data_IF_752456919667
#
_entry.id   IF_752456919667
#
_cell.length_a   1.000
_cell.length_b   1.000
_cell.length_c   1.000
_cell.angle_alpha   90.00
_cell.angle_beta   90.00
_cell.angle_gamma   90.00
#
_symmetry.space_group_name_H-M   'P 1'
#
loop_
_entity.id
_entity.type
_entity.pdbx_description
1 polymer ?
#
# COMPACT_ATOMS: atom_id res chain seq x y z
N UNK A 1 -18.88 12.21 8.07
CA UNK A 1 -17.76 11.75 7.16
C UNK A 1 -16.91 11.87 8.16
N UNK A 2 -16.44 10.70 8.66
CA UNK A 2 -15.02 10.87 9.94
C UNK A 2 -13.79 11.00 9.28
N UNK A 3 -13.18 11.78 8.34
CA UNK A 3 -12.20 12.23 7.52
C UNK A 3 -12.17 13.60 6.92
N UNK A 4 -11.13 14.32 7.50
CA UNK A 4 -10.89 15.81 7.77
C UNK A 4 -10.31 16.36 5.99
N UNK A 5 -9.73 14.79 5.79
CA UNK A 5 -9.35 14.70 4.20
C UNK A 5 -10.28 14.46 3.45
N UNK A 6 -11.09 13.52 3.27
CA UNK A 6 -11.82 13.14 2.55
C UNK A 6 -12.92 14.19 1.91
N UNK A 7 -13.34 15.10 3.59
CA UNK A 7 -13.93 16.27 3.32
C UNK A 7 -13.45 17.38 2.20
N UNK A 8 -12.41 18.03 2.38
CA UNK A 8 -11.73 18.49 1.46
C UNK A 8 -11.79 18.15 0.49
N UNK A 9 -11.22 16.83 -0.33
CA UNK A 9 -11.73 16.40 -1.13
C UNK A 9 -12.85 16.80 -2.33
N UNK A 10 -13.84 16.31 -1.41
CA UNK A 10 -15.29 16.64 -1.65
C UNK A 10 -15.67 18.20 -2.25
N UNK A 11 -15.30 18.73 -1.21
CA UNK A 11 -15.32 20.54 -1.13
C UNK A 11 -14.58 20.82 -1.98
N UNK A 12 -13.50 20.59 -2.25
CA UNK A 12 -12.72 20.90 -3.48
C UNK A 12 -13.78 20.41 -5.05
N UNK A 13 -13.96 19.52 -5.20
CA UNK A 13 -14.32 18.62 -6.15
C UNK A 13 -15.68 19.21 -6.50
N UNK A 14 -16.90 19.80 -5.63
CA UNK A 14 -18.05 19.52 -5.72
C UNK A 14 -18.82 18.24 -5.49
N UNK A 15 -18.46 17.75 -5.25
CA UNK A 15 -18.91 15.91 -5.71
C UNK A 15 -19.77 14.99 -4.29
N UNK A 16 -20.52 14.80 -4.66
CA UNK A 16 -20.77 13.90 -3.60
C UNK A 16 -20.30 12.60 -2.94
N UNK A 17 -20.14 12.01 -1.84
CA UNK A 17 -19.29 10.98 -2.10
C UNK A 17 -19.92 9.58 -2.65
N UNK A 18 -21.00 10.10 -2.59
CA UNK A 18 -22.22 8.50 -2.56
C UNK A 18 -23.49 8.96 -3.29
N UNK A 19 -23.36 8.74 -4.86
CA UNK A 19 -24.71 9.45 -5.94
C UNK A 19 -25.94 8.29 -5.56
N UNK A 20 -26.70 8.68 -5.23
CA UNK A 20 -28.01 8.05 -4.72
C UNK A 20 -28.12 7.15 -6.02
N UNK A 21 -29.08 5.49 -5.60
CA UNK A 21 -29.34 5.18 -6.25
C UNK A 21 -28.52 4.10 -7.56
N UNK A 22 -27.27 3.92 -7.46
CA UNK A 22 -26.83 3.44 -8.23
C UNK A 22 -25.36 2.69 -7.80
N UNK A 23 -24.70 3.71 -6.73
CA UNK A 23 -23.79 3.57 -6.41
C UNK A 23 -23.54 3.17 -4.97
N UNK A 24 -22.99 2.27 -4.41
CA UNK A 24 -22.86 1.25 -2.80
C UNK A 24 -22.19 1.77 -2.21
N UNK A 25 -20.65 2.27 -2.39
CA UNK A 25 -19.70 2.29 -2.59
C UNK A 25 -19.20 4.19 -2.40
N UNK A 26 -18.63 4.75 -1.13
CA UNK A 26 -18.55 6.18 -1.42
C UNK A 26 -17.08 6.08 -2.46
N UNK A 27 -17.31 7.80 -3.38
CA UNK A 27 -16.27 7.35 -4.80
C UNK A 27 -15.64 8.55 -4.55
N UNK A 28 -14.41 8.99 -4.35
CA UNK A 28 -13.76 10.04 -4.45
C UNK A 28 -12.74 10.24 -5.88
N UNK A 29 -12.95 11.28 -6.38
CA UNK A 29 -12.20 10.81 -7.79
C UNK A 29 -11.34 12.45 -7.62
N UNK A 30 -10.16 11.62 -8.28
CA UNK A 30 -8.95 12.95 -8.44
C UNK A 30 -8.42 12.79 -9.99
N UNK A 31 -7.61 13.78 -10.46
CA UNK A 31 -7.46 14.33 -11.88
C UNK A 31 -6.63 12.97 -12.71
N UNK A 32 -5.58 12.60 -11.97
CA UNK A 32 -4.40 11.74 -12.42
C UNK A 32 -3.95 10.10 -11.08
N UNK A 33 -2.87 9.80 -12.02
CA UNK A 33 -2.61 8.65 -10.93
C UNK A 33 -1.27 9.34 -9.60
N UNK A 34 -0.80 10.12 -9.61
CA UNK A 34 -0.11 10.90 -8.99
C UNK A 34 -0.91 11.55 -7.86
N UNK A 35 -1.90 12.01 -8.06
CA UNK A 35 -3.10 12.77 -7.23
C UNK A 35 -3.94 11.54 -6.49
N UNK A 36 -3.82 10.39 -6.68
CA UNK A 36 -4.47 9.23 -6.63
C UNK A 36 -3.25 9.26 -5.13
N UNK A 37 -2.12 8.44 -5.44
CA UNK A 37 -1.00 8.44 -4.49
C UNK A 37 -1.08 9.25 -3.42
N UNK A 38 -1.34 10.21 -3.72
CA UNK A 38 -0.93 11.81 -2.53
C UNK A 38 -2.49 11.65 -2.06
N UNK A 39 -3.62 11.47 -2.10
CA UNK A 39 -5.17 11.15 -1.29
C UNK A 39 -4.72 10.07 -0.78
N UNK A 40 -4.37 8.54 -1.28
CA UNK A 40 -4.03 7.61 -0.23
C UNK A 40 -2.80 7.65 0.88
N UNK A 41 -1.87 8.38 0.39
CA UNK A 41 -1.16 8.51 1.58
C UNK A 41 -1.77 9.54 2.61
N UNK A 42 -2.12 10.74 2.43
CA UNK A 42 -2.72 11.42 3.21
C UNK A 42 -3.90 10.64 4.24
N UNK A 43 -4.86 10.21 3.64
CA UNK A 43 -6.00 9.45 4.02
C UNK A 43 -5.21 7.87 4.82
N UNK A 44 -3.89 7.08 4.94
CA UNK A 44 -3.08 6.42 5.13
C UNK A 44 -2.86 7.50 6.30
N UNK A 45 -2.05 8.39 6.30
CA UNK A 45 -1.68 8.78 7.75
C UNK A 45 -2.49 9.24 8.61
N UNK A 46 -3.57 10.09 8.50
CA UNK A 46 -4.82 10.27 9.74
C UNK A 46 -5.34 9.21 9.77
N UNK A 47 -5.25 7.89 9.15
CA UNK A 47 -5.97 6.76 9.67
C UNK A 47 -4.74 6.04 10.59
N UNK A 48 -3.80 6.48 10.53
CA UNK A 48 -2.65 6.03 11.32
C UNK A 48 -2.58 6.78 12.64
N UNK A 49 -2.72 8.29 12.81
CA UNK A 49 -3.01 9.15 13.77
C UNK A 49 -3.90 8.44 14.75
N UNK A 50 -5.27 7.98 14.24
CA UNK A 50 -6.18 7.57 15.39
C UNK A 50 -6.29 5.96 15.43
N UNK A 51 -5.27 5.39 14.59
CA UNK A 51 -5.14 3.63 14.50
C UNK A 51 -3.71 3.85 15.17
N UNK A 52 -2.55 4.01 16.02
CA UNK A 52 -1.63 4.39 15.94
C UNK A 52 -0.66 2.33 16.53
N UNK A 53 -2.36 1.18 16.66
CA UNK A 53 -1.91 0.11 16.78
C UNK A 53 -2.54 -0.63 15.80
N UNK A 54 -2.76 0.30 14.97
CA UNK A 54 -3.54 -0.79 14.21
C UNK A 54 -2.66 -1.93 12.93
N UNK A 55 -4.15 -2.84 12.38
CA UNK A 55 -3.66 -3.79 11.32
C UNK A 55 -3.63 -3.11 10.16
N UNK A 56 -2.42 -3.59 8.89
CA UNK A 56 -2.22 -3.29 7.67
C UNK A 56 -2.12 -3.84 6.84
N UNK A 57 -2.50 -4.03 5.91
CA UNK A 57 -1.76 -4.82 4.52
C UNK A 57 -1.74 -4.04 3.36
N UNK A 58 -0.40 -3.63 2.64
CA UNK A 58 -0.13 -2.96 1.65
C UNK A 58 0.12 -3.73 0.46
N UNK A 59 -0.18 -3.58 -0.77
CA UNK A 59 0.24 -3.96 -2.09
C UNK A 59 1.61 -4.21 -2.71
N UNK A 60 1.95 -4.92 -3.27
CA UNK A 60 3.46 -4.92 -3.97
C UNK A 60 3.41 -4.40 -4.93
N UNK A 61 4.18 -4.04 -5.89
CA UNK A 61 4.38 -3.84 -7.14
C UNK A 61 4.83 -2.35 -7.73
N UNK A 62 3.90 -2.24 -8.73
CA UNK A 62 4.58 -0.25 -9.29
C UNK A 62 3.21 0.24 -8.66
N UNK A 63 2.02 -0.61 -9.05
CA UNK A 63 0.86 0.80 -8.78
C UNK A 63 1.15 1.38 -7.17
N UNK A 64 1.75 1.04 -5.93
CA UNK A 64 2.00 1.75 -4.72
C UNK A 64 2.70 2.94 -4.64
N UNK A 65 3.66 3.00 -5.89
CA UNK A 65 4.96 3.96 -6.13
C UNK A 65 4.38 5.46 -5.45
N UNK A 66 3.67 6.05 -6.31
CA UNK A 66 3.38 7.40 -5.69
C UNK A 66 3.02 7.50 -4.30
N UNK A 67 2.14 6.32 -3.90
CA UNK A 67 1.56 6.29 -2.42
C UNK A 67 3.26 6.25 -1.41
N UNK A 68 3.31 5.37 -1.83
CA UNK A 68 4.91 5.64 -1.01
C UNK A 68 6.07 6.82 -1.06
N UNK A 69 6.33 6.91 -2.27
CA UNK A 69 6.82 8.51 -1.92
C UNK A 69 6.38 9.50 -1.21
N UNK A 70 4.79 9.68 -1.21
CA UNK A 70 4.31 10.68 -0.53
C UNK A 70 4.67 10.57 0.99
N UNK A 71 4.09 8.94 1.48
CA UNK A 71 4.30 8.84 2.89
C UNK A 71 5.44 9.22 3.17
N UNK A 72 6.78 8.98 2.47
CA UNK A 72 7.97 9.17 3.34
C UNK A 72 8.33 11.21 2.97
N UNK A 73 8.07 11.35 2.03
CA UNK A 73 7.96 12.95 1.96
C UNK A 73 7.13 14.02 3.39
N UNK A 74 6.03 13.40 2.95
CA UNK A 74 4.97 14.06 4.05
C UNK A 74 5.52 13.06 5.42
N UNK A 75 6.64 12.25 5.67
CA UNK A 75 6.91 11.82 7.35
C UNK A 75 8.26 12.24 7.37
N UNK A 76 8.93 12.82 6.46
CA UNK A 76 10.56 13.30 6.56
C UNK A 76 10.44 15.09 7.11
N UNK A 77 9.38 15.48 6.29
CA UNK A 77 9.29 16.87 6.08
C UNK A 77 8.05 16.98 7.34
N UNK A 78 7.46 16.55 8.33
CA UNK A 78 6.31 16.45 8.86
C UNK A 78 6.45 17.99 9.95
N UNK A 79 7.67 18.27 10.31
CA UNK A 79 8.15 19.78 11.29
C UNK A 79 8.38 20.77 10.54
N UNK A 80 8.54 20.28 9.22
CA UNK A 80 8.65 21.82 8.30
C UNK A 80 7.49 22.51 8.09
N UNK A 81 7.88 24.10 8.16
CA UNK A 81 6.54 24.69 7.91
C UNK A 81 5.77 24.25 6.59
N UNK A 82 6.73 24.24 5.60
CA UNK A 82 5.62 23.66 4.37
C UNK A 82 4.61 22.59 4.47
N UNK A 83 5.25 21.11 4.84
CA UNK A 83 4.56 19.98 5.10
C UNK A 83 3.40 20.02 5.80
N UNK A 84 3.72 20.99 7.20
CA UNK A 84 2.59 21.53 8.05
C UNK A 84 1.62 22.09 7.82
N UNK A 85 1.67 22.96 6.52
CA UNK A 85 0.31 24.13 6.36
C UNK A 85 -0.19 23.21 5.11
N UNK A 86 0.93 22.34 4.18
CA UNK A 86 0.37 21.55 3.46
C UNK A 86 -0.59 20.49 3.94
N UNK A 87 -0.53 19.94 5.29
CA UNK A 87 -1.53 18.79 5.89
C UNK A 87 -2.68 19.35 6.72
N UNK A 88 -2.35 20.64 7.38
CA UNK A 88 -4.03 21.68 7.65
C UNK A 88 -4.95 21.72 6.40
N UNK A 89 -4.21 21.91 5.13
CA UNK A 89 -4.63 22.58 4.38
C UNK A 89 -5.81 21.31 3.74
N UNK A 90 -4.63 20.18 4.00
CA UNK A 90 -5.56 18.82 3.08
C UNK A 90 -6.35 17.94 4.88
N UNK A 91 -6.51 18.60 5.62
CA UNK A 91 -7.95 18.38 7.01
C UNK A 91 -6.89 17.46 7.44
N UNK A 92 -5.25 17.04 8.00
CA UNK A 92 -4.47 16.67 9.03
C UNK A 92 -4.09 17.10 9.81
N UNK A 93 -4.29 16.88 11.31
CA UNK A 93 -3.74 17.73 12.31
C UNK A 93 -2.16 17.33 12.24
N UNK A 94 -1.21 18.61 11.94
CA UNK A 94 0.08 18.29 11.78
C UNK A 94 0.63 18.54 13.29
N UNK A 95 0.20 18.53 14.09
CA UNK A 95 0.59 18.43 15.91
C UNK A 95 0.36 16.68 16.94
N UNK A 96 -0.01 16.00 15.77
CA UNK A 96 -0.05 14.49 15.97
C UNK A 96 0.82 13.47 14.94
N UNK A 97 1.99 13.48 14.94
CA UNK A 97 2.79 12.22 14.23
C UNK A 97 2.44 11.30 14.05
N UNK A 98 1.96 10.73 12.79
CA UNK A 98 1.62 9.23 12.61
C UNK A 98 2.61 8.36 13.11
N UNK A 99 2.12 7.88 14.22
CA UNK A 99 3.23 6.38 15.21
C UNK A 99 3.30 5.31 13.92
N UNK A 100 4.41 4.90 13.38
CA UNK A 100 4.20 3.91 12.01
C UNK A 100 4.64 2.62 12.84
N UNK A 101 5.55 2.50 13.80
CA UNK A 101 6.60 1.53 14.27
C UNK A 101 4.98 0.32 15.08
N UNK A 102 3.91 0.90 15.76
CA UNK A 102 3.27 0.54 16.46
C UNK A 102 2.10 0.04 15.49
N UNK A 103 2.17 -0.10 14.32
CA UNK A 103 1.53 -0.65 13.25
C UNK A 103 1.86 -2.50 12.82
N UNK A 104 1.01 -3.45 13.07
CA UNK A 104 0.82 -4.92 12.70
C UNK A 104 0.62 -4.42 11.28
N UNK A 105 1.91 -5.21 10.32
CA UNK A 105 1.62 -5.25 9.39
C UNK A 105 1.74 -6.83 8.89
N UNK A 106 0.37 -7.37 7.52
CA UNK A 106 0.31 -8.15 7.34
C UNK A 106 0.52 -8.92 6.09
N UNK A 107 1.33 -9.38 5.27
CA UNK A 107 1.70 -9.52 4.08
C UNK A 107 0.55 -10.12 3.15
N UNK A 108 0.64 -10.30 1.68
CA UNK A 108 -1.27 -10.07 1.19
C UNK A 108 -0.81 -11.84 0.31
N UNK A 109 0.31 -11.34 -0.18
CA UNK A 109 0.62 -13.12 -1.17
C UNK A 109 2.11 -12.56 -1.26
N UNK A 110 2.65 -14.05 -1.76
CA UNK A 110 3.95 -14.31 -2.03
C UNK A 110 3.70 -15.21 -3.30
N UNK A 111 5.13 -15.85 -4.19
CA UNK A 111 5.33 -16.63 -5.57
C UNK A 111 5.56 -18.02 -4.47
N UNK A 112 5.19 -18.97 -4.11
CA UNK A 112 5.69 -19.93 -3.76
C UNK A 112 6.19 -21.13 -4.30
N UNK A 113 7.31 -21.67 -4.50
CA UNK A 113 7.99 -21.68 -3.63
C UNK A 113 8.83 -20.69 -4.55
N UNK A 114 9.20 -19.33 -4.18
CA UNK A 114 10.55 -18.30 -4.43
C UNK A 114 10.99 -18.09 -3.13
N UNK A 115 12.72 -17.75 -3.75
CA UNK A 115 13.53 -17.96 -2.62
C UNK A 115 13.51 -16.28 -2.34
N UNK A 116 13.18 -16.51 -0.95
CA UNK A 116 12.65 -14.57 -0.12
C UNK A 116 13.92 -13.92 -0.10
N UNK A 117 15.14 -14.02 -0.36
CA UNK A 117 16.28 -13.11 -1.01
C UNK A 117 16.23 -12.81 -2.25
N UNK A 118 15.29 -13.42 -3.38
CA UNK A 118 15.04 -12.73 -4.93
C UNK A 118 14.83 -11.58 -4.84
N UNK A 119 14.74 -10.24 -5.66
CA UNK A 119 13.72 -9.11 -5.95
C UNK A 119 12.48 -8.97 -6.26
N UNK A 120 12.64 -10.66 -6.99
CA UNK A 120 10.91 -10.54 -7.13
C UNK A 120 10.03 -10.99 -6.11
N UNK A 121 10.92 -11.60 -5.16
CA UNK A 121 9.77 -11.96 -4.28
C UNK A 121 8.85 -10.64 -3.32
N UNK A 122 7.53 -10.77 -3.12
CA UNK A 122 6.89 -10.10 -2.52
C UNK A 122 7.46 -9.88 -0.45
N UNK A 123 8.18 -10.78 -0.18
CA UNK A 123 8.69 -11.01 1.15
C UNK A 123 9.85 -10.03 0.65
N UNK A 124 10.96 -9.99 0.27
CA UNK A 124 11.75 -9.14 -0.05
C UNK A 124 11.61 -7.76 -0.37
N UNK A 125 10.22 -7.78 -1.06
CA UNK A 125 9.66 -5.97 -1.41
C UNK A 125 9.26 -5.65 0.03
N UNK A 126 8.67 -6.22 0.71
CA UNK A 126 7.80 -6.10 2.11
C UNK A 126 9.18 -5.61 2.81
N UNK A 127 10.03 -5.85 3.20
CA UNK A 127 11.41 -5.83 4.22
C UNK A 127 12.04 -4.81 3.64
N UNK A 128 12.31 -4.40 2.26
CA UNK A 128 12.65 -3.11 1.89
C UNK A 128 11.58 -2.18 1.85
N UNK A 129 10.67 -1.87 1.03
CA UNK A 129 10.53 -0.96 0.63
C UNK A 129 8.91 -0.67 2.05
N UNK A 130 8.45 -1.24 2.96
CA UNK A 130 7.53 -1.49 3.77
C UNK A 130 8.45 -0.98 5.18
N UNK A 131 8.79 -2.24 6.16
CA UNK A 131 9.24 -2.29 6.84
C UNK A 131 10.73 -1.38 7.18
N UNK A 132 11.43 -1.48 6.36
CA UNK A 132 12.84 -0.57 6.65
C UNK A 132 12.73 0.83 6.25
N UNK A 133 11.69 1.11 5.10
CA UNK A 133 11.21 2.66 4.72
C UNK A 133 10.31 3.49 5.18
N UNK A 134 9.34 2.55 5.61
CA UNK A 134 8.02 3.44 6.53
C UNK A 134 8.45 3.31 8.14
N UNK A 135 9.67 2.55 8.14
CA UNK A 135 10.08 2.32 9.75
C UNK A 135 8.53 1.75 10.88
N UNK A 136 8.36 0.39 9.72
CA UNK A 136 7.72 -0.61 10.96
C UNK A 136 8.24 -1.10 11.80
N UNK A 137 7.92 -2.02 12.88
CA UNK A 137 8.27 -2.77 13.40
C UNK A 137 8.72 -4.40 13.06
N UNK A 138 9.46 -4.71 12.57
CA UNK A 138 10.06 -6.12 12.18
C UNK A 138 9.04 -7.48 12.67
N UNK A 139 9.06 -6.91 14.42
CA UNK A 139 8.52 -8.27 14.82
C UNK A 139 6.94 -8.06 15.29
N UNK A 140 6.52 -6.96 14.57
CA UNK A 140 5.35 -7.07 14.50
C UNK A 140 3.98 -7.34 13.41
N UNK A 141 5.66 -7.74 12.11
CA UNK A 141 5.10 -8.04 10.98
C UNK A 141 4.76 -9.63 10.87
N UNK A 142 3.62 -9.90 10.09
CA UNK A 142 3.43 -11.46 9.70
C UNK A 142 3.64 -11.43 8.26
N UNK A 143 4.51 -12.06 7.69
CA UNK A 143 5.45 -12.33 6.70
C UNK A 143 5.06 -13.47 6.24
N UNK A 144 5.30 -13.88 4.65
CA UNK A 144 5.39 -15.01 3.98
C UNK A 144 6.85 -15.37 3.71
N UNK A 145 7.16 -16.20 4.49
CA UNK A 145 9.04 -16.59 3.86
C UNK A 145 8.65 -18.17 3.26
N UNK A 146 9.10 -18.43 2.38
CA UNK A 146 9.17 -19.60 1.65
C UNK A 146 10.10 -20.15 2.34
N UNK A 147 11.01 -19.87 2.78
CA UNK A 147 12.39 -20.84 3.59
C UNK A 147 11.40 -21.13 4.50
N UNK A 148 10.42 -21.10 5.26
CA UNK A 148 10.40 -21.68 6.39
C UNK A 148 8.97 -22.33 6.32
N UNK A 149 8.64 -22.81 4.74
CA UNK A 149 7.07 -23.07 4.32
C UNK A 149 8.28 -24.58 3.97
N UNK A 150 7.80 -25.85 4.35
CA UNK A 150 8.31 -27.11 3.35
C UNK A 150 7.85 -26.99 2.03
N UNK A 151 9.05 -27.89 1.32
CA UNK A 151 8.27 -28.16 -0.19
C UNK A 151 7.86 -29.32 -0.03
N UNK A 152 6.84 -29.88 -0.77
CA UNK A 152 6.31 -31.34 -0.97
C UNK A 152 7.62 -32.36 -2.18
N UNK A 153 7.59 -33.28 -1.36
CA UNK A 153 9.11 -34.04 -1.81
C UNK A 153 8.95 -34.12 -3.27
N UNK A 154 8.17 -33.97 -3.72
CA UNK A 154 8.64 -34.22 -5.57
C UNK A 154 7.53 -32.88 -5.52
N UNK A 155 7.78 -31.44 -6.42
CA UNK A 155 7.32 -30.44 -7.28
C UNK A 155 6.54 -31.50 -8.59
N UNK A 156 7.89 -31.76 -9.03
CA UNK A 156 7.41 -32.42 -10.46
C UNK A 156 6.08 -32.90 -10.38
N UNK A 157 5.52 -34.08 -9.75
CA UNK A 157 4.32 -34.40 -9.64
C UNK A 157 3.14 -33.71 -10.39
N UNK A 158 3.31 -32.20 -9.95
CA UNK A 158 2.12 -31.32 -9.94
C UNK A 158 2.58 -30.36 -11.34
N UNK A 159 3.58 -30.79 -11.81
CA UNK A 159 3.70 -30.00 -13.13
C UNK A 159 3.55 -31.16 -14.27
N UNK A 160 2.66 -31.42 -15.43
CA UNK A 160 2.51 -32.30 -16.21
C UNK A 160 3.60 -32.39 -17.22
N UNK A 161 4.73 -33.40 -18.09
CA UNK A 161 5.38 -33.30 -18.93
C UNK A 161 4.88 -32.08 -20.29
N UNK A 162 4.02 -31.89 -20.33
CA UNK A 162 3.47 -30.12 -21.39
C UNK A 162 4.73 -29.19 -21.42
N UNK A 163 4.93 -29.03 -22.63
CA UNK A 163 5.86 -28.35 -22.86
C UNK A 163 5.35 -27.00 -22.70
N UNK A 164 6.24 -25.98 -21.78
CA UNK A 164 5.78 -24.40 -21.50
C UNK A 164 5.67 -23.93 -23.01
N UNK A 165 4.45 -23.84 -23.14
CA UNK A 165 4.18 -22.70 -24.62
C UNK A 165 4.56 -21.02 -24.38
N UNK A 166 5.99 -20.87 -24.28
CA UNK A 166 6.14 -19.64 -24.51
C UNK A 166 6.14 -18.38 -25.61
N UNK A 167 5.25 -19.36 -26.48
CA UNK A 167 4.91 -18.53 -28.22
C UNK A 167 4.16 -17.45 -27.49
N UNK A 168 2.70 -17.67 -26.47
CA UNK A 168 1.81 -16.69 -25.90
C UNK A 168 2.33 -15.55 -25.30
N UNK A 169 4.16 -15.36 -25.40
CA UNK A 169 4.57 -13.89 -25.04
C UNK A 169 4.33 -13.25 -26.23
N UNK A 170 4.51 -13.71 -27.35
CA UNK A 170 4.89 -13.20 -28.67
C UNK A 170 3.76 -12.63 -29.97
N UNK A 171 2.54 -13.57 -29.11
CA UNK A 171 0.97 -13.97 -30.22
C UNK A 171 0.17 -12.37 -29.95
N UNK A 172 -0.44 -11.86 -30.88
CA UNK A 172 -1.24 -11.10 -30.46
C UNK A 172 -2.80 -11.30 -30.38
N UNK A 173 -3.33 -11.44 -29.31
CA UNK A 173 -4.80 -11.78 -28.69
C UNK A 173 -5.44 -11.61 -30.23
N UNK A 174 -6.18 -13.03 -30.38
CA UNK A 174 -7.52 -12.67 -31.49
C UNK A 174 -8.61 -12.40 -30.86
#
# INVERSE_FOLDING_TARGET
>A
MNSGVEQKVLEQSGRELRYRGSEHIGVLVVENFPALGTLTALRFLEWVQTNPEGVISLPTGRTPEFFMKEVARLRAGWETPEVREELEQRGIDPAVKPEMAGLRFVQIDEFYPINPRHQNSFYFYVQKYYLEHFGLDPERALLINCEDIPLPEELERFWGDEPIDLGLRYRNPR
#
